data_IF_331838479398
#
_entry.id   IF_331838479398
#
_cell.length_a   1.000
_cell.length_b   1.000
_cell.length_c   1.000
_cell.angle_alpha   90.00
_cell.angle_beta   90.00
_cell.angle_gamma   90.00
#
_symmetry.space_group_name_H-M   'P 1'
#
loop_
_entity.id
_entity.type
_entity.pdbx_description
1 polymer ?
#
# COMPACT_ATOMS: atom_id res chain seq x y z
N UNK A 1 22.04 18.76 -42.62
CA UNK A 1 22.38 17.74 -42.14
C UNK A 1 22.40 17.59 -40.39
N UNK A 2 21.95 16.77 -39.93
CA UNK A 2 21.28 17.09 -38.16
C UNK A 2 21.51 15.47 -37.80
N UNK A 3 21.97 14.97 -36.57
CA UNK A 3 21.56 14.46 -35.49
C UNK A 3 20.45 14.30 -35.61
N UNK A 4 20.01 13.06 -35.54
CA UNK A 4 18.19 12.30 -35.02
C UNK A 4 18.26 11.66 -33.79
N UNK A 5 17.78 11.87 -32.90
CA UNK A 5 18.05 11.02 -31.23
C UNK A 5 17.19 9.91 -31.65
N UNK A 6 17.48 8.37 -30.85
CA UNK A 6 16.63 7.56 -31.15
C UNK A 6 17.15 6.90 -29.76
N UNK A 7 16.23 6.78 -28.86
CA UNK A 7 16.27 6.16 -27.93
C UNK A 7 15.46 4.63 -27.93
N UNK A 8 15.90 3.83 -27.12
CA UNK A 8 15.57 2.62 -26.98
C UNK A 8 14.85 2.12 -26.33
N UNK A 9 14.25 2.94 -25.46
CA UNK A 9 13.23 2.82 -24.68
C UNK A 9 12.71 3.48 -23.71
N UNK A 10 11.43 3.68 -23.46
CA UNK A 10 10.91 5.02 -22.97
C UNK A 10 10.28 5.17 -21.93
N UNK A 11 10.12 3.94 -21.16
CA UNK A 11 9.98 3.47 -19.30
C UNK A 11 11.05 2.53 -19.08
N UNK A 12 11.41 3.28 -17.59
CA UNK A 12 12.36 1.86 -16.92
C UNK A 12 11.42 1.64 -15.60
N UNK A 13 11.49 0.25 -15.61
CA UNK A 13 10.50 0.00 -14.28
C UNK A 13 11.22 -0.96 -13.33
N UNK A 14 12.10 -0.28 -12.51
CA UNK A 14 12.54 -0.77 -11.04
C UNK A 14 12.43 -1.99 -10.32
N UNK A 15 10.74 -2.44 -10.29
CA UNK A 15 10.15 -3.12 -9.46
C UNK A 15 10.20 -2.45 -8.06
N UNK A 16 10.83 -3.43 -7.40
CA UNK A 16 10.86 -3.39 -5.67
C UNK A 16 12.13 -3.40 -5.56
N UNK A 17 12.91 -2.72 -4.73
CA UNK A 17 14.26 -2.33 -4.33
C UNK A 17 14.27 -1.64 -2.74
N UNK A 18 14.87 -3.35 -2.27
CA UNK A 18 15.12 -2.69 -0.94
C UNK A 18 15.78 -1.48 0.10
N UNK A 19 15.15 -0.98 0.62
CA UNK A 19 15.44 0.57 1.22
C UNK A 19 16.77 0.60 1.43
N UNK A 20 17.56 1.50 1.03
CA UNK A 20 19.24 1.47 1.39
C UNK A 20 20.01 0.60 0.10
N UNK A 21 19.66 -0.39 -0.71
CA UNK A 21 19.78 -1.02 -1.79
C UNK A 21 20.06 -0.17 -2.82
N UNK A 22 20.73 -0.34 -4.09
CA UNK A 22 20.52 -0.32 -5.38
C UNK A 22 20.48 -0.99 -6.42
N UNK A 23 19.36 -0.38 -7.27
CA UNK A 23 19.35 -1.44 -8.72
C UNK A 23 19.57 -0.42 -9.90
N UNK A 24 20.63 -0.53 -10.60
CA UNK A 24 20.57 -0.40 -12.33
C UNK A 24 20.18 -1.12 -13.13
N UNK A 25 19.54 -0.40 -14.40
CA UNK A 25 19.18 -0.48 -15.46
C UNK A 25 19.97 0.33 -16.76
N UNK A 26 19.61 0.10 -17.84
CA UNK A 26 20.48 0.65 -18.93
C UNK A 26 19.43 0.81 -20.28
N UNK A 27 19.72 2.34 -20.38
CA UNK A 27 19.06 2.50 -22.15
C UNK A 27 20.10 2.95 -22.85
N UNK A 28 19.49 3.30 -24.46
CA UNK A 28 20.40 3.92 -25.39
C UNK A 28 20.09 5.26 -25.91
N UNK A 29 20.96 5.86 -26.22
CA UNK A 29 20.71 7.21 -27.41
C UNK A 29 21.41 6.83 -28.35
N UNK A 30 20.91 6.51 -29.50
CA UNK A 30 21.15 6.25 -30.92
C UNK A 30 21.05 7.89 -31.26
N UNK A 31 22.02 7.67 -32.65
CA UNK A 31 21.75 8.71 -33.79
C UNK A 31 21.67 7.93 -34.92
N UNK A 32 20.30 7.63 -35.41
CA UNK A 32 19.78 7.55 -36.66
C UNK A 32 19.76 9.40 -37.52
N UNK A 33 20.68 9.85 -37.36
CA UNK A 33 20.71 10.71 -38.65
C UNK A 33 21.60 10.61 -39.40
N UNK A 34 22.41 11.97 -39.81
CA UNK A 34 23.19 11.87 -40.86
C UNK A 34 24.46 12.38 -40.05
N UNK A 35 24.33 13.47 -39.54
CA UNK A 35 25.81 13.88 -38.65
C UNK A 35 25.86 13.72 -37.44
N UNK A 36 26.56 13.77 -36.42
CA UNK A 36 26.90 13.67 -35.48
C UNK A 36 25.84 14.59 -34.29
N UNK A 37 25.33 13.54 -33.15
CA UNK A 37 24.33 14.13 -32.58
C UNK A 37 24.95 14.53 -31.30
N UNK A 38 24.69 16.09 -30.96
CA UNK A 38 24.95 16.30 -29.61
C UNK A 38 23.95 16.36 -28.15
N UNK A 39 24.28 15.41 -27.13
CA UNK A 39 23.77 15.52 -26.31
C UNK A 39 23.68 16.58 -25.33
N UNK A 40 23.58 17.62 -24.87
CA UNK A 40 23.91 18.71 -24.19
C UNK A 40 23.76 18.67 -22.77
N UNK A 41 22.33 17.81 -22.49
CA UNK A 41 22.36 17.48 -21.13
C UNK A 41 21.23 16.26 -20.88
N UNK A 42 21.67 15.45 -19.87
CA UNK A 42 20.96 14.11 -19.65
C UNK A 42 21.01 14.51 -18.17
N UNK A 43 19.87 14.56 -17.56
CA UNK A 43 19.41 14.89 -15.86
C UNK A 43 18.10 14.41 -15.67
N UNK A 44 18.08 14.05 -14.42
CA UNK A 44 16.71 13.31 -13.62
C UNK A 44 16.35 14.48 -12.56
N UNK A 45 14.89 14.34 -12.30
CA UNK A 45 14.44 15.26 -10.85
C UNK A 45 14.59 14.85 -9.80
N UNK A 46 15.17 14.16 -9.56
CA UNK A 46 15.19 13.89 -7.90
C UNK A 46 16.27 13.09 -7.85
N UNK A 47 17.20 12.63 -6.66
CA UNK A 47 18.34 12.34 -6.10
C UNK A 47 18.17 11.03 -6.08
N UNK A 48 17.01 10.02 -5.86
CA UNK A 48 16.74 9.04 -5.93
C UNK A 48 17.31 8.37 -6.96
N UNK A 49 16.91 8.48 -8.33
CA UNK A 49 17.75 7.77 -9.80
C UNK A 49 18.93 9.05 -9.57
N UNK A 50 19.48 8.08 -10.15
CA UNK A 50 20.80 8.72 -10.77
C UNK A 50 21.18 8.58 -12.19
N UNK A 51 21.89 8.72 -13.01
CA UNK A 51 22.57 8.33 -14.13
C UNK A 51 23.67 8.51 -14.28
N UNK A 52 24.87 8.14 -14.75
CA UNK A 52 26.46 7.94 -15.47
C UNK A 52 26.66 8.69 -16.19
N UNK A 53 25.82 9.11 -16.90
CA UNK A 53 26.45 10.42 -17.95
C UNK A 53 25.53 11.24 -18.04
N UNK A 54 25.93 12.87 -18.10
CA UNK A 54 24.91 14.24 -18.18
C UNK A 54 25.44 14.48 -19.59
N UNK A 55 26.31 14.03 -20.48
CA UNK A 55 26.52 14.43 -21.87
C UNK A 55 26.65 13.56 -22.78
N UNK A 56 26.56 13.75 -23.90
CA UNK A 56 27.26 12.78 -25.31
C UNK A 56 27.65 13.31 -26.26
N UNK A 57 28.44 12.79 -27.11
CA UNK A 57 28.49 13.34 -28.41
C UNK A 57 28.33 11.86 -29.27
N UNK A 58 27.21 11.74 -29.91
CA UNK A 58 26.76 10.46 -30.61
C UNK A 58 26.95 10.61 -32.39
N UNK A 59 28.36 9.77 -32.58
CA UNK A 59 28.44 9.50 -33.69
C UNK A 59 27.40 8.92 -35.00
N UNK A 60 27.52 8.90 -36.51
CA UNK A 60 26.59 8.53 -37.32
C UNK A 60 26.20 7.14 -37.11
N UNK A 61 24.92 6.76 -36.96
CA UNK A 61 25.00 5.26 -36.91
C UNK A 61 25.16 4.32 -35.38
N UNK A 62 25.99 5.10 -34.50
CA UNK A 62 26.59 4.51 -33.51
C UNK A 62 25.28 4.81 -31.83
N UNK A 63 25.94 4.44 -30.73
CA UNK A 63 24.82 5.04 -29.77
C UNK A 63 25.61 4.60 -28.45
N UNK A 64 24.94 5.37 -27.61
CA UNK A 64 25.48 5.61 -25.63
C UNK A 64 25.06 5.02 -24.77
N UNK A 65 25.17 4.20 -24.15
CA UNK A 65 24.15 3.70 -22.82
C UNK A 65 24.70 4.37 -22.06
N UNK A 66 23.51 4.80 -21.57
CA UNK A 66 23.10 5.43 -20.02
C UNK A 66 22.36 4.68 -19.54
N UNK A 67 23.83 4.36 -17.94
CA UNK A 67 23.14 3.90 -17.20
C UNK A 67 21.99 4.27 -15.84
N UNK A 68 20.90 3.81 -15.70
CA UNK A 68 20.05 4.85 -14.46
C UNK A 68 20.44 3.59 -13.00
N UNK A 69 20.63 4.20 -12.26
CA UNK A 69 20.75 3.55 -10.92
C UNK A 69 19.18 4.27 -9.91
N UNK A 70 18.35 3.27 -9.34
CA UNK A 70 17.29 3.55 -8.47
C UNK A 70 18.27 3.00 -6.86
N UNK A 71 17.74 3.97 -6.11
CA UNK A 71 18.41 3.84 -4.83
C UNK A 71 17.20 4.50 -3.61
N UNK A 72 16.24 3.88 -3.23
CA UNK A 72 15.18 4.24 -2.39
C UNK A 72 16.00 4.55 -1.28
N UNK A 73 15.66 5.44 -0.55
CA UNK A 73 16.09 6.19 0.95
C UNK A 73 14.73 5.90 1.69
N UNK A 74 13.60 4.90 1.58
CA UNK A 74 12.46 5.00 2.52
C UNK A 74 11.29 4.02 1.71
N UNK A 75 10.80 3.74 1.97
CA UNK A 75 9.92 3.09 2.02
C UNK A 75 8.66 3.98 1.06
N UNK A 76 8.10 3.17 0.06
CA UNK A 76 6.93 4.04 -1.04
C UNK A 76 7.28 4.27 -2.41
N UNK A 77 6.39 4.55 -3.06
CA UNK A 77 6.52 4.23 -4.71
C UNK A 77 7.17 5.60 -5.49
N UNK A 78 8.15 5.69 -6.10
CA UNK A 78 8.97 6.88 -6.54
C UNK A 78 8.57 7.08 -8.14
N UNK A 79 8.36 8.28 -8.35
CA UNK A 79 8.53 7.90 -9.96
C UNK A 79 9.51 9.61 -10.43
N UNK A 80 9.81 9.47 -11.74
CA UNK A 80 10.80 10.54 -12.12
C UNK A 80 11.07 10.47 -13.57
N UNK A 81 11.83 11.14 -13.98
CA UNK A 81 11.97 11.40 -15.76
C UNK A 81 13.17 11.71 -16.23
N UNK A 82 14.06 11.09 -16.82
CA UNK A 82 15.72 11.73 -17.72
C UNK A 82 14.63 12.28 -18.94
N UNK A 83 15.69 13.20 -18.51
CA UNK A 83 16.00 14.63 -19.61
C UNK A 83 16.52 14.56 -19.97
N UNK A 84 16.50 14.64 -21.71
CA UNK A 84 17.26 14.78 -22.34
C UNK A 84 17.67 15.49 -23.85
N UNK A 85 18.19 16.54 -23.76
CA UNK A 85 18.42 17.90 -24.59
C UNK A 85 19.51 17.53 -25.77
N UNK A 86 18.86 17.76 -26.84
CA UNK A 86 20.63 17.87 -27.92
C UNK A 86 20.04 18.39 -29.08
N UNK A 87 20.68 18.79 -29.92
CA UNK A 87 20.92 19.04 -31.03
C UNK A 87 20.02 18.72 -32.79
N UNK A 88 18.88 17.83 -32.24
CA UNK A 88 18.05 17.08 -33.23
C UNK A 88 17.18 18.15 -33.08
N UNK A 89 16.88 18.67 -34.49
CA UNK A 89 15.90 20.23 -34.91
C UNK A 89 14.49 19.62 -34.99
N UNK A 90 14.49 18.12 -34.91
CA UNK A 90 12.83 17.67 -34.79
C UNK A 90 12.57 17.29 -33.24
N UNK A 91 13.38 16.46 -32.41
CA UNK A 91 13.09 16.63 -30.83
C UNK A 91 14.08 16.59 -30.68
N UNK A 92 14.17 17.94 -29.74
CA UNK A 92 15.37 18.65 -29.25
C UNK A 92 14.97 18.28 -27.63
N UNK A 93 13.93 18.03 -27.53
CA UNK A 93 13.59 17.47 -26.29
C UNK A 93 13.17 15.94 -25.86
N UNK A 94 14.38 15.00 -25.11
CA UNK A 94 13.49 13.60 -25.22
C UNK A 94 13.05 13.24 -23.76
N UNK A 95 12.45 12.43 -23.62
CA UNK A 95 12.26 11.53 -21.85
C UNK A 95 12.49 10.53 -21.81
N UNK A 96 12.92 9.65 -20.68
CA UNK A 96 12.49 7.81 -20.62
C UNK A 96 11.94 8.38 -19.37
N UNK A 97 10.75 7.81 -18.72
CA UNK A 97 9.96 7.70 -17.51
C UNK A 97 10.71 6.90 -16.68
N UNK A 98 10.58 7.04 -15.59
CA UNK A 98 11.46 5.76 -14.57
C UNK A 98 10.38 5.53 -13.40
N UNK A 99 10.19 4.55 -13.29
CA UNK A 99 9.57 4.29 -11.35
C UNK A 99 10.07 3.04 -10.53
N UNK A 100 9.81 2.83 -9.47
CA UNK A 100 10.23 2.02 -8.73
C UNK A 100 9.45 2.45 -7.14
N UNK A 101 10.15 0.97 -6.48
CA UNK A 101 9.13 1.24 -5.26
C UNK A 101 10.57 0.43 -4.04
N UNK A 102 10.53 1.64 -3.18
CA UNK A 102 11.33 0.78 -1.91
C UNK A 102 10.33 0.12 -1.11
N UNK A 103 11.11 -1.41 -0.31
CA UNK A 103 10.30 -1.85 0.21
C UNK A 103 11.60 -2.12 1.48
N UNK A 104 10.32 -2.68 2.55
CA UNK A 104 11.41 -3.49 3.91
C UNK A 104 12.44 -4.86 3.26
N UNK A 105 13.44 -4.68 3.80
CA UNK A 105 14.30 -6.11 3.57
C UNK A 105 13.54 -7.22 4.94
N UNK A 106 13.03 -6.72 5.84
CA UNK A 106 12.40 -7.96 6.08
C UNK A 106 10.98 -8.11 6.55
N UNK A 107 10.05 -9.45 6.51
CA UNK A 107 8.58 -9.30 7.12
C UNK A 107 8.71 -7.78 7.54
N UNK A 108 7.05 -7.43 7.32
CA UNK A 108 6.50 -5.46 7.66
C UNK A 108 5.01 -6.35 7.56
N UNK A 109 4.19 -6.04 9.00
CA UNK A 109 3.17 -6.28 9.49
C UNK A 109 2.16 -4.97 8.92
N UNK A 110 1.33 -4.70 8.24
CA UNK A 110 0.17 -3.51 8.07
C UNK A 110 -1.32 -4.34 8.33
N UNK A 111 -1.85 -3.85 9.33
CA UNK A 111 -2.96 -4.29 9.21
C UNK A 111 -4.01 -2.53 9.12
N UNK A 112 -5.24 -3.55 8.66
CA UNK A 112 -6.39 -2.23 8.29
C UNK A 112 -7.65 -2.70 8.47
N UNK A 113 -9.03 -2.34 9.08
CA UNK A 113 -9.97 -2.60 8.38
C UNK A 113 -10.75 -2.29 7.12
N UNK A 114 -10.01 -2.17 6.36
CA UNK A 114 -10.18 -1.92 4.89
C UNK A 114 -10.38 -0.42 4.66
N UNK A 115 -10.01 0.42 5.71
CA UNK A 115 -10.42 2.14 5.13
C UNK A 115 -9.11 2.49 6.00
N UNK A 116 -9.05 2.37 7.14
CA UNK A 116 -7.92 2.92 8.18
C UNK A 116 -6.26 1.99 8.32
N UNK A 117 -5.23 2.53 8.08
CA UNK A 117 -4.03 1.71 8.31
C UNK A 117 -3.72 1.36 9.57
N UNK A 118 -3.31 0.86 9.86
CA UNK A 118 -2.23 0.59 11.11
C UNK A 118 -3.62 0.88 12.56
N UNK A 119 -4.30 0.04 12.14
CA UNK A 119 -5.66 0.71 13.15
C UNK A 119 -4.96 -0.17 14.78
N UNK A 120 -5.02 0.32 15.95
CA UNK A 120 -5.15 -0.22 17.01
C UNK A 120 -6.69 -0.46 17.96
N UNK A 121 -7.28 0.39 17.37
CA UNK A 121 -9.11 0.05 17.61
C UNK A 121 -9.93 -0.36 16.92
N UNK A 122 -10.85 -1.33 16.79
CA UNK A 122 -11.86 -1.77 16.20
C UNK A 122 -12.69 -1.52 17.53
N UNK A 123 -13.81 -0.75 16.81
CA UNK A 123 -15.64 -0.38 17.41
C UNK A 123 -16.49 -1.18 17.13
N UNK A 124 -17.12 -2.47 17.18
CA UNK A 124 -18.72 -3.05 16.71
C UNK A 124 -19.83 -1.80 17.07
N UNK A 125 -20.17 -1.84 16.01
CA UNK A 125 -21.95 -1.20 16.40
C UNK A 125 -22.48 -1.65 17.18
N UNK A 126 -23.37 -1.19 17.47
CA UNK A 126 -24.50 -1.44 18.96
C UNK A 126 -24.98 -2.74 17.98
N UNK A 127 -25.31 -3.65 19.24
CA UNK A 127 -25.47 -5.14 18.81
C UNK A 127 -26.66 -5.34 19.60
N UNK A 128 -27.76 -6.03 19.29
CA UNK A 128 -28.70 -6.72 20.52
C UNK A 128 -28.00 -8.12 21.28
N UNK A 129 -28.42 -7.77 22.34
CA UNK A 129 -28.58 -9.36 23.08
C UNK A 129 -29.13 -10.64 22.39
N UNK A 130 -28.29 -11.39 21.91
CA UNK A 130 -28.22 -12.48 21.73
C UNK A 130 -28.14 -12.73 19.87
N UNK A 131 -27.65 -11.44 19.62
CA UNK A 131 -27.47 -11.23 17.79
C UNK A 131 -25.89 -11.46 17.60
N UNK A 132 -25.57 -11.06 16.58
CA UNK A 132 -23.89 -11.04 16.13
C UNK A 132 -23.88 -10.19 15.01
N UNK A 133 -22.85 -9.56 15.28
CA UNK A 133 -21.79 -8.82 13.97
C UNK A 133 -20.66 -9.48 13.92
N UNK A 134 -20.00 -9.66 12.52
CA UNK A 134 -19.04 -10.18 12.13
C UNK A 134 -18.59 -8.73 11.41
N UNK A 135 -17.26 -8.56 11.16
CA UNK A 135 -15.98 -7.60 10.49
C UNK A 135 -14.97 -7.96 10.24
N UNK A 136 -14.07 -7.75 9.40
CA UNK A 136 -13.62 -8.48 8.69
C UNK A 136 -11.98 -7.08 9.31
N UNK A 137 -10.98 -7.95 9.71
CA UNK A 137 -9.74 -7.16 9.14
C UNK A 137 -8.62 -7.80 8.45
N UNK A 138 -7.74 -7.13 7.67
CA UNK A 138 -6.96 -7.54 6.97
C UNK A 138 -5.80 -7.23 7.06
N UNK A 139 -4.85 -7.99 7.21
CA UNK A 139 -3.50 -8.11 7.25
C UNK A 139 -2.51 -8.40 6.11
N UNK A 140 -1.66 -7.49 5.98
CA UNK A 140 -0.71 -7.23 4.91
C UNK A 140 0.55 -7.37 4.89
N UNK A 141 1.24 -8.38 4.14
CA UNK A 141 2.88 -8.22 4.45
C UNK A 141 3.21 -7.29 3.52
N UNK A 142 4.05 -5.99 3.87
CA UNK A 142 4.64 -5.24 2.94
C UNK A 142 5.74 -5.37 2.99
N UNK A 143 6.68 -6.19 3.50
CA UNK A 143 8.22 -6.81 3.75
C UNK A 143 8.50 -7.60 2.74
N UNK A 144 9.47 -7.55 1.90
CA UNK A 144 10.25 -8.66 0.83
C UNK A 144 10.05 -10.09 1.31
N UNK A 145 10.42 -10.28 2.88
CA UNK A 145 10.12 -11.95 2.67
C UNK A 145 8.62 -11.68 3.52
N UNK A 146 8.72 -13.36 3.42
CA UNK A 146 6.86 -14.04 3.31
C UNK A 146 6.84 -13.36 5.60
N UNK A 147 6.14 -12.82 5.62
CA UNK A 147 5.29 -12.61 6.85
C UNK A 147 4.83 -14.19 7.34
N UNK A 148 5.49 -14.39 8.27
CA UNK A 148 4.72 -15.25 9.66
C UNK A 148 4.14 -14.82 10.37
N UNK A 149 2.80 -15.37 10.84
CA UNK A 149 1.64 -15.12 11.42
C UNK A 149 1.56 -16.45 12.27
N UNK A 150 2.18 -16.12 13.56
CA UNK A 150 2.78 -17.83 14.02
C UNK A 150 1.25 -17.65 15.13
N UNK A 151 0.29 -16.97 15.77
CA UNK A 151 -0.50 -17.16 16.71
C UNK A 151 -1.49 -15.83 15.95
N UNK A 152 -3.19 -15.94 16.44
CA UNK A 152 -4.32 -15.20 16.48
C UNK A 152 -4.71 -15.57 17.69
N UNK A 153 -4.75 -14.43 18.46
CA UNK A 153 -5.79 -14.70 19.97
C UNK A 153 -6.16 -14.17 20.31
N UNK A 154 -7.47 -13.82 21.34
CA UNK A 154 -8.29 -13.07 21.89
C UNK A 154 -8.14 -13.12 23.33
N UNK A 155 -7.64 -12.01 23.78
CA UNK A 155 -7.77 -12.12 25.52
C UNK A 155 -8.76 -11.17 25.91
N UNK A 156 -9.83 -11.25 26.76
CA UNK A 156 -10.99 -9.98 27.31
C UNK A 156 -12.01 -11.58 26.96
N UNK A 157 -13.29 -10.42 26.68
CA UNK A 157 -14.68 -10.84 27.51
C UNK A 157 -14.37 -12.14 26.00
N UNK A 158 -15.38 -13.07 26.45
CA UNK A 158 -15.64 -13.91 25.61
C UNK A 158 -16.91 -13.68 24.37
N UNK A 159 -17.44 -12.61 24.48
CA UNK A 159 -18.34 -12.01 23.33
C UNK A 159 -17.62 -11.83 22.04
N UNK A 160 -16.68 -11.58 22.30
CA UNK A 160 -15.35 -11.34 21.28
C UNK A 160 -15.06 -13.25 20.54
N UNK A 161 -15.22 -13.71 19.09
CA UNK A 161 -14.32 -14.53 18.77
C UNK A 161 -14.13 -14.31 17.25
N UNK A 162 -12.71 -15.37 16.60
CA UNK A 162 -12.21 -15.19 15.52
C UNK A 162 -11.91 -16.62 15.33
N UNK A 163 -12.48 -16.85 14.11
CA UNK A 163 -11.58 -18.31 13.32
C UNK A 163 -10.23 -18.45 12.85
N UNK A 164 -9.68 -16.91 13.25
CA UNK A 164 -8.18 -16.62 12.82
C UNK A 164 -7.08 -17.81 12.59
N UNK A 165 -6.53 -17.89 11.54
CA UNK A 165 -5.26 -18.79 11.25
C UNK A 165 -4.33 -18.38 11.26
N UNK A 166 -3.25 -19.11 12.24
CA UNK A 166 -1.96 -18.78 11.91
C UNK A 166 -1.37 -19.07 10.11
N UNK A 167 -0.22 -18.49 9.56
CA UNK A 167 0.12 -19.24 8.39
C UNK A 167 1.43 -17.91 7.92
N UNK A 168 1.68 -18.01 6.68
CA UNK A 168 2.63 -17.10 6.02
C UNK A 168 2.06 -16.25 4.95
N UNK A 169 1.93 -15.42 5.20
CA UNK A 169 1.55 -14.10 4.01
C UNK A 169 2.73 -13.76 2.98
N UNK A 170 2.65 -13.96 1.80
CA UNK A 170 3.70 -13.70 0.82
C UNK A 170 3.56 -12.03 0.33
N UNK A 171 5.00 -11.00 0.22
CA UNK A 171 5.22 -10.51 -0.21
C UNK A 171 3.74 -9.43 -1.18
N UNK A 172 3.10 -8.52 -0.48
CA UNK A 172 2.12 -7.92 -0.93
C UNK A 172 0.71 -8.94 -0.94
N UNK A 173 0.82 -10.02 -0.54
CA UNK A 173 -0.69 -10.82 -0.10
C UNK A 173 -1.45 -9.98 1.24
N UNK A 174 -2.49 -10.73 1.64
CA UNK A 174 -3.00 -10.50 2.52
C UNK A 174 -3.98 -11.35 3.34
N UNK A 175 -3.82 -11.44 4.23
CA UNK A 175 -4.54 -12.59 5.50
C UNK A 175 -5.80 -11.86 5.72
N UNK A 176 -6.98 -12.75 5.67
CA UNK A 176 -8.59 -11.89 6.17
C UNK A 176 -8.61 -12.59 7.11
N UNK A 177 -9.00 -11.53 8.05
CA UNK A 177 -9.42 -12.16 9.98
C UNK A 177 -11.20 -11.74 10.15
N UNK A 178 -11.60 -12.47 9.93
CA UNK A 178 -12.96 -12.03 10.48
C UNK A 178 -12.97 -12.21 12.00
N UNK A 179 -13.66 -11.35 12.36
CA UNK A 179 -14.09 -11.06 14.03
C UNK A 179 -15.52 -10.72 14.10
N UNK A 180 -15.72 -11.67 15.25
CA UNK A 180 -17.22 -12.23 15.55
C UNK A 180 -17.51 -11.36 17.00
N UNK A 181 -18.55 -10.72 17.26
CA UNK A 181 -19.28 -9.83 18.54
C UNK A 181 -20.63 -10.63 19.00
N UNK A 182 -21.12 -10.88 19.77
CA UNK A 182 -21.60 -11.79 19.87
C UNK A 182 -22.30 -11.94 21.19
N UNK A 183 -22.94 -10.64 21.79
CA UNK A 183 -23.03 -10.25 23.76
C UNK A 183 -24.22 -11.35 23.75
N UNK A 184 -24.03 -11.34 24.74
CA UNK A 184 -24.61 -12.75 25.66
C UNK A 184 -25.57 -11.75 26.40
N UNK A 185 -25.72 -10.79 27.24
CA UNK A 185 -26.20 -10.03 28.11
C UNK A 185 -25.90 -8.19 27.36
N UNK A 186 -26.64 -7.10 28.54
CA UNK A 186 -26.22 -5.70 28.34
C UNK A 186 -25.50 -5.15 28.59
N UNK A 187 -24.52 -4.36 28.12
CA UNK A 187 -23.43 -3.49 28.34
C UNK A 187 -22.28 -3.37 27.70
N UNK A 188 -20.95 -3.05 27.85
CA UNK A 188 -19.69 -2.92 27.35
C UNK A 188 -18.56 -4.12 27.26
N UNK A 189 -18.02 -4.07 26.02
CA UNK A 189 -17.68 -5.32 25.96
C UNK A 189 -16.16 -5.00 25.44
N UNK A 190 -15.04 -5.77 26.29
CA UNK A 190 -13.44 -5.56 25.60
C UNK A 190 -12.72 -6.36 25.28
N UNK A 191 -12.18 -6.89 24.44
CA UNK A 191 -11.14 -7.64 23.99
C UNK A 191 -9.86 -6.79 23.36
N UNK A 192 -8.61 -8.01 23.66
CA UNK A 192 -7.71 -7.81 22.58
C UNK A 192 -7.53 -8.57 21.58
N UNK A 193 -7.61 -8.36 20.46
CA UNK A 193 -6.96 -9.23 19.41
C UNK A 193 -5.28 -8.66 19.10
N UNK A 194 -4.50 -10.21 19.57
CA UNK A 194 -3.30 -10.20 19.53
C UNK A 194 -2.96 -11.12 18.58
N UNK A 195 -2.22 -10.63 17.23
CA UNK A 195 -1.41 -10.79 16.11
C UNK A 195 -0.03 -11.29 16.68
N UNK A 196 0.63 -12.33 16.82
CA UNK A 196 2.35 -13.00 16.85
C UNK A 196 2.45 -13.23 15.27
N UNK A 197 3.34 -12.48 15.64
CA UNK A 197 4.67 -12.45 13.54
C UNK A 197 5.90 -12.32 13.85
N UNK A 198 6.80 -12.53 12.99
CA UNK A 198 8.06 -12.76 12.76
C UNK A 198 8.52 -11.28 11.82
N UNK A 199 7.68 -10.36 12.19
CA UNK A 199 7.83 -8.68 12.27
C UNK A 199 8.94 -8.62 12.96
N UNK A 200 10.19 -7.98 12.84
CA UNK A 200 11.29 -8.00 13.90
C UNK A 200 11.32 -6.17 14.75
N UNK A 201 10.45 -5.85 14.42
CA UNK A 201 9.74 -4.66 15.23
C UNK A 201 8.09 -4.25 15.63
N UNK A 202 7.46 -5.20 14.95
CA UNK A 202 6.50 -5.48 15.15
C UNK A 202 5.62 -7.25 15.61
N UNK A 203 6.44 -7.59 16.06
CA UNK A 203 6.60 -9.18 16.62
C UNK A 203 5.18 -9.31 17.26
N UNK A 204 4.48 -8.62 17.54
CA UNK A 204 3.27 -8.78 18.42
C UNK A 204 1.98 -7.66 18.18
N UNK A 205 1.61 -7.60 16.95
CA UNK A 205 0.21 -6.43 16.99
C UNK A 205 -1.15 -6.62 18.09
N UNK A 206 -1.25 -5.45 18.74
CA UNK A 206 -2.29 -5.71 19.51
C UNK A 206 -3.52 -4.80 18.75
N UNK A 207 -4.87 -5.31 18.48
CA UNK A 207 -6.07 -4.52 18.17
C UNK A 207 -7.21 -4.57 19.61
N UNK A 208 -7.50 -3.58 20.06
CA UNK A 208 -8.56 -3.00 21.30
C UNK A 208 -9.69 -3.45 20.21
N UNK A 209 -10.26 -4.57 20.55
CA UNK A 209 -11.85 -4.40 20.60
C UNK A 209 -13.05 -4.14 21.13
N UNK A 210 -14.17 -3.16 20.92
CA UNK A 210 -15.19 -2.47 21.88
C UNK A 210 -16.27 -3.23 21.19
N UNK A 211 -17.31 -3.28 21.95
CA UNK A 211 -18.62 -3.69 21.74
C UNK A 211 -19.86 -3.14 23.05
N UNK A 212 -20.81 -2.97 22.25
CA UNK A 212 -21.61 -2.16 23.13
C UNK A 212 -23.35 -3.50 22.76
N UNK A 213 -24.07 -3.68 24.18
CA UNK A 213 -24.75 -4.08 23.83
C UNK A 213 -26.13 -3.48 24.34
N UNK A 214 -27.51 -3.77 23.83
CA UNK A 214 -28.65 -3.26 24.90
C UNK A 214 -29.83 -4.36 24.25
N UNK A 215 -30.75 -4.49 24.94
CA UNK A 215 -32.30 -5.18 24.88
C UNK A 215 -32.73 -4.30 23.46
N UNK A 216 -32.87 -3.02 23.88
CA UNK A 216 -33.49 -1.99 22.91
C UNK A 216 -32.21 -0.91 22.16
N UNK A 217 -32.12 -0.49 20.85
CA UNK A 217 -30.97 -0.11 20.37
C UNK A 217 -32.16 1.37 19.50
N UNK A 218 -31.34 2.47 20.14
CA UNK A 218 -31.18 3.78 19.45
C UNK A 218 -31.09 3.30 17.72
N UNK A 219 -31.69 3.77 17.08
CA UNK A 219 -31.66 3.73 15.07
C UNK A 219 -31.34 4.87 14.34
N UNK A 220 -30.44 5.75 14.65
CA UNK A 220 -29.94 7.19 14.33
C UNK A 220 -29.74 6.84 13.32
N UNK A 221 -30.69 8.21 12.28
CA UNK A 221 -30.60 8.65 10.81
C UNK A 221 -30.66 9.88 11.03
N UNK A 222 -29.83 10.38 9.83
CA UNK A 222 -28.88 9.44 8.86
C UNK A 222 -27.78 9.01 9.39
N UNK A 223 -27.34 8.96 10.24
CA UNK A 223 -26.02 8.31 10.87
C UNK A 223 -25.81 6.82 10.74
N UNK A 224 -26.47 6.15 10.89
CA UNK A 224 -26.67 4.70 10.52
C UNK A 224 -27.49 3.95 9.58
N UNK A 225 -28.25 5.10 8.88
CA UNK A 225 -29.29 4.44 7.77
C UNK A 225 -29.67 5.86 7.04
N UNK A 226 -29.87 5.96 6.17
CA UNK A 226 -30.24 6.92 4.93
C UNK A 226 -31.70 7.52 5.20
N UNK A 227 -32.37 6.62 5.73
CA UNK A 227 -33.61 7.29 5.67
C UNK A 227 -34.33 6.52 6.97
N UNK A 228 -35.29 6.84 7.54
CA UNK A 228 -36.33 6.43 8.54
C UNK A 228 -37.20 5.28 8.37
N UNK A 229 -37.17 4.87 7.01
CA UNK A 229 -37.47 3.52 6.42
C UNK A 229 -37.06 2.54 6.62
N UNK A 230 -35.31 2.77 6.33
CA UNK A 230 -34.88 1.98 6.37
C UNK A 230 -34.48 1.30 8.04
N UNK A 231 -34.46 2.53 8.80
CA UNK A 231 -34.37 1.84 10.22
C UNK A 231 -35.79 1.71 11.08
N UNK A 232 -36.77 2.20 10.51
CA UNK A 232 -38.55 1.30 10.48
C UNK A 232 -38.29 -0.71 10.56
N UNK A 233 -37.45 -0.44 9.05
CA UNK A 233 -37.77 -1.81 8.50
C UNK A 233 -37.14 -3.09 9.69
N UNK A 234 -36.07 -2.21 10.30
CA UNK A 234 -35.40 -2.96 11.30
C UNK A 234 -35.31 -3.50 12.59
N UNK A 235 -36.18 -2.07 12.92
CA UNK A 235 -36.28 -2.06 14.03
C UNK A 235 -36.92 -3.21 14.96
N UNK A 236 -37.31 -3.46 15.88
CA UNK A 236 -38.20 -4.78 16.98
C UNK A 236 -38.69 -3.76 18.23
N UNK A 237 -39.72 -4.50 18.58
CA UNK A 237 -40.19 -3.54 19.16
C UNK A 237 -39.37 -3.08 20.84
N UNK A 238 -40.06 -1.54 20.97
CA UNK A 238 -39.19 -1.07 21.41
C UNK A 238 -37.73 -0.40 21.28
N UNK A 239 -37.46 -0.66 20.37
CA UNK A 239 -36.45 0.29 19.89
C UNK A 239 -36.61 1.73 19.39
N UNK A 240 -35.45 2.50 19.40
CA UNK A 240 -36.36 4.09 19.23
C UNK A 240 -35.44 4.07 18.06
N UNK A 241 -36.44 4.95 16.73
CA UNK A 241 -35.43 5.51 15.74
C UNK A 241 -35.52 7.21 16.10
N UNK A 242 -34.30 7.53 16.03
CA UNK A 242 -33.81 8.45 15.76
C UNK A 242 -33.58 9.59 15.18
N UNK A 243 -34.08 10.63 14.10
CA UNK A 243 -33.98 11.73 13.33
C UNK A 243 -32.93 12.98 13.79
N UNK A 244 -31.59 13.12 13.36
CA UNK A 244 -30.84 13.86 13.80
C UNK A 244 -30.93 15.12 12.62
#
# INVERSE_FOLDING_TARGET
FSGVVDISIDTINFSFVTEGEEQSASFFIGNNGVAALQVFQISTGTEVFSINLEQADVAVGDSVAIEVMFSPPALGNYVDTVTISSDDPYTPLTTVVLSGSGINEFADISVTDGVTDGITLFNFPFTRVNETWTDTIYVTNLGAPDLEIEEIFLEGDAEFSTPGAAGLIAFMDTLVVPITFSPSGTGAYTANLVLGSNDPDESSYTIVLNGESAEHIILAVPTFYATIQEAIVVAYPEDTVEVL
#
